data_IF_484579238994
#
_entry.id   IF_484579238994
#
_cell.length_a   1.000
_cell.length_b   1.000
_cell.length_c   1.000
_cell.angle_alpha   90.00
_cell.angle_beta   90.00
_cell.angle_gamma   90.00
#
_symmetry.space_group_name_H-M   'P 1'
#
loop_
_entity.id
_entity.type
_entity.pdbx_description
1 polymer ?
#
# COMPACT_ATOMS: atom_id res chain seq x y z
N UNK A 1 -1.89 0.46 20.41
CA UNK A 1 -3.13 0.15 20.30
C UNK A 1 -3.51 1.33 20.29
N UNK A 2 -4.48 1.76 18.99
CA UNK A 2 -5.22 3.07 19.14
C UNK A 2 -6.93 2.45 19.28
N UNK A 3 -6.96 2.32 20.85
CA UNK A 3 -8.04 2.24 21.18
C UNK A 3 -9.11 3.22 20.95
N UNK A 4 -9.88 3.30 20.14
CA UNK A 4 -11.43 4.08 20.13
C UNK A 4 -12.71 3.04 20.50
N UNK A 5 -13.69 3.79 21.37
CA UNK A 5 -14.75 2.66 21.93
C UNK A 5 -16.02 3.74 21.47
N UNK A 6 -16.72 3.79 20.53
CA UNK A 6 -18.38 3.96 20.12
C UNK A 6 -19.12 2.77 20.20
N UNK A 7 -20.33 3.41 20.50
CA UNK A 7 -21.99 2.48 20.85
C UNK A 7 -21.90 1.90 19.51
N UNK A 8 -22.03 2.47 18.51
CA UNK A 8 -22.51 1.81 17.13
C UNK A 8 -21.19 0.92 16.52
N UNK A 9 -20.20 0.89 17.07
CA UNK A 9 -19.00 0.27 16.39
C UNK A 9 -19.14 -1.20 16.80
N UNK A 10 -20.35 -1.69 18.13
CA UNK A 10 -20.03 -3.12 18.43
C UNK A 10 -20.93 -3.59 17.47
N UNK A 11 -19.95 -5.00 17.48
CA UNK A 11 -20.40 -5.95 16.27
C UNK A 11 -20.50 -5.76 14.85
N UNK A 12 -19.44 -4.44 14.44
CA UNK A 12 -19.30 -4.27 13.16
C UNK A 12 -17.81 -4.43 12.80
N UNK A 13 -17.78 -4.67 11.49
CA UNK A 13 -16.55 -5.09 10.92
C UNK A 13 -16.68 -3.38 10.02
N UNK A 14 -15.09 -3.11 9.98
CA UNK A 14 -14.75 -1.79 9.41
C UNK A 14 -14.09 -1.52 8.68
N UNK A 15 -13.69 -0.79 7.20
CA UNK A 15 -12.49 -0.54 6.78
C UNK A 15 -11.97 0.58 6.86
N UNK A 16 -10.13 0.56 7.30
CA UNK A 16 -9.66 1.77 7.02
C UNK A 16 -9.05 1.74 5.94
N UNK A 17 -8.96 2.20 4.99
CA UNK A 17 -8.65 2.69 3.68
C UNK A 17 -8.10 4.22 3.51
N UNK A 18 -6.86 3.83 2.48
CA UNK A 18 -6.63 5.36 1.43
C UNK A 18 -6.54 4.72 0.29
N UNK A 19 -7.16 5.56 -0.71
CA UNK A 19 -7.23 4.89 -2.00
C UNK A 19 -5.90 5.36 -2.65
N UNK A 20 -4.94 5.15 -3.10
CA UNK A 20 -3.82 5.05 -4.18
C UNK A 20 -3.57 4.36 -5.09
N UNK A 21 -2.81 4.42 -6.25
CA UNK A 21 -2.54 3.65 -7.12
C UNK A 21 -0.94 3.49 -7.32
N UNK A 22 -0.42 2.63 -7.35
CA UNK A 22 0.81 2.02 -6.72
C UNK A 22 1.76 2.58 -7.23
N UNK A 23 1.12 3.42 -8.82
CA UNK A 23 2.55 4.08 -9.63
C UNK A 23 2.35 5.69 -9.39
N UNK A 24 1.59 5.92 -8.32
CA UNK A 24 1.36 7.33 -7.64
C UNK A 24 2.29 7.38 -6.78
N UNK A 25 1.79 6.15 -5.82
CA UNK A 25 2.74 5.63 -4.56
C UNK A 25 4.00 5.53 -4.43
N UNK A 26 4.66 5.04 -5.48
CA UNK A 26 6.28 4.41 -6.01
C UNK A 26 6.46 6.12 -6.45
N UNK A 27 5.88 6.90 -7.13
CA UNK A 27 6.14 8.26 -7.63
C UNK A 27 6.59 9.40 -6.15
N UNK A 28 5.87 9.21 -5.26
CA UNK A 28 6.06 10.29 -3.93
C UNK A 28 7.26 9.42 -2.94
N UNK A 29 7.34 8.10 -3.25
CA UNK A 29 8.58 7.75 -2.83
C UNK A 29 9.75 8.14 -3.12
N UNK A 30 9.76 8.00 -4.47
CA UNK A 30 11.18 8.42 -5.25
C UNK A 30 11.12 9.90 -5.36
N UNK A 31 10.39 10.65 -5.16
CA UNK A 31 10.40 12.31 -5.24
C UNK A 31 10.78 12.48 -3.62
N UNK A 32 10.75 11.83 -2.62
CA UNK A 32 11.13 12.30 -1.61
C UNK A 32 11.97 11.80 -0.94
N UNK A 33 12.76 10.42 -1.76
CA UNK A 33 14.11 9.38 -1.44
C UNK A 33 14.92 10.12 -2.10
N UNK A 34 14.51 10.98 -3.52
CA UNK A 34 15.59 11.38 -4.32
C UNK A 34 16.32 10.58 -5.21
N UNK A 35 15.37 9.37 -5.38
CA UNK A 35 15.57 8.19 -6.22
C UNK A 35 15.07 8.35 -7.61
N UNK A 36 15.45 7.62 -8.61
CA UNK A 36 14.30 7.86 -9.96
C UNK A 36 13.62 6.98 -10.00
N UNK A 37 12.66 7.48 -10.41
CA UNK A 37 10.75 6.84 -10.68
C UNK A 37 11.09 5.95 -11.55
N UNK A 38 10.81 4.47 -11.58
CA UNK A 38 10.80 3.60 -12.61
C UNK A 38 10.11 3.55 -13.69
N UNK A 39 10.11 3.98 -14.88
CA UNK A 39 9.81 4.19 -16.19
C UNK A 39 9.40 2.56 -17.02
N UNK A 40 10.08 1.60 -16.63
CA UNK A 40 9.82 0.57 -17.09
C UNK A 40 8.37 -0.09 -17.28
N UNK A 41 7.92 -0.75 -18.53
CA UNK A 41 6.36 -1.52 -17.91
C UNK A 41 7.25 -2.98 -18.94
N UNK A 42 6.45 -3.81 -17.87
CA UNK A 42 7.02 -5.78 -18.27
C UNK A 42 5.30 -5.99 -18.52
N UNK A 43 4.88 -7.01 -19.59
CA UNK A 43 4.44 -7.56 -19.21
C UNK A 43 4.05 -8.35 -18.17
N UNK A 44 2.87 -8.64 -17.46
CA UNK A 44 2.72 -9.59 -16.20
C UNK A 44 3.24 -11.02 -16.90
N UNK A 45 2.87 -11.69 -17.52
CA UNK A 45 2.78 -13.20 -18.11
C UNK A 45 3.77 -13.82 -18.03
N UNK A 46 5.18 -12.75 -19.15
CA UNK A 46 6.34 -13.16 -18.84
C UNK A 46 7.11 -13.68 -17.52
N UNK A 47 6.44 -12.40 -16.54
CA UNK A 47 7.52 -12.12 -15.70
C UNK A 47 7.03 -13.01 -13.84
N UNK A 48 6.04 -13.45 -14.49
CA UNK A 48 4.79 -14.21 -13.55
C UNK A 48 5.60 -15.57 -13.94
N UNK A 49 5.90 -16.18 -15.23
CA UNK A 49 6.77 -17.51 -15.70
C UNK A 49 8.30 -17.73 -14.64
N UNK A 50 8.86 -16.20 -15.25
CA UNK A 50 10.40 -15.94 -14.40
C UNK A 50 10.53 -16.19 -13.09
N UNK A 51 9.45 -15.01 -12.48
CA UNK A 51 9.47 -15.19 -10.97
C UNK A 51 9.34 -16.55 -10.45
N UNK A 52 8.18 -17.88 -11.21
CA UNK A 52 7.89 -19.23 -10.72
C UNK A 52 8.88 -19.56 -10.84
N UNK A 53 10.06 -19.34 -12.14
CA UNK A 53 11.09 -20.23 -12.06
C UNK A 53 12.19 -19.75 -11.16
N UNK A 54 12.71 -18.59 -10.72
CA UNK A 54 13.64 -18.01 -10.21
C UNK A 54 13.17 -17.88 -8.85
N UNK A 55 12.33 -18.23 -8.02
CA UNK A 55 11.86 -17.65 -6.89
C UNK A 55 12.72 -18.64 -5.97
N UNK A 56 13.02 -19.89 -6.43
CA UNK A 56 13.75 -20.35 -5.29
C UNK A 56 15.23 -19.99 -5.12
N UNK A 57 16.04 -19.42 -5.90
CA UNK A 57 17.25 -18.52 -5.97
C UNK A 57 17.05 -17.67 -4.77
N UNK A 58 18.26 -17.94 -3.49
CA UNK A 58 18.28 -16.59 -3.03
C UNK A 58 18.81 -15.21 -3.04
N UNK A 59 17.69 -14.68 -2.83
CA UNK A 59 17.78 -13.41 -3.29
C UNK A 59 17.37 -12.81 -3.92
N UNK A 60 16.32 -13.41 -4.54
CA UNK A 60 15.56 -13.10 -6.06
C UNK A 60 14.42 -12.49 -5.72
N UNK A 61 14.53 -11.16 -6.04
CA UNK A 61 13.59 -10.36 -5.15
C UNK A 61 11.82 -10.37 -6.08
N UNK A 62 11.87 -11.35 -6.61
CA UNK A 62 10.41 -11.57 -7.38
C UNK A 62 9.79 -12.34 -6.96
N UNK A 63 8.69 -13.06 -6.49
CA UNK A 63 7.95 -14.12 -6.41
C UNK A 63 6.54 -13.84 -7.38
N UNK A 64 5.97 -14.92 -7.03
CA UNK A 64 4.30 -15.14 -7.87
C UNK A 64 3.49 -13.93 -6.91
N UNK A 65 4.05 -14.42 -6.24
CA UNK A 65 2.85 -13.92 -4.90
C UNK A 65 3.39 -12.20 -4.53
N UNK A 66 4.43 -11.76 -5.05
CA UNK A 66 5.37 -9.99 -5.29
C UNK A 66 4.18 -9.37 -6.72
N UNK A 67 4.11 -10.11 -7.44
CA UNK A 67 3.43 -9.88 -8.68
C UNK A 67 2.44 -9.92 -8.68
N UNK A 68 1.95 -10.76 -7.85
CA UNK A 68 0.13 -10.50 -7.25
C UNK A 68 -0.34 -9.06 -6.48
N UNK A 69 0.50 -8.59 -5.55
CA UNK A 69 0.53 -7.49 -5.07
C UNK A 69 0.77 -6.37 -5.89
N UNK A 70 1.85 -6.28 -6.91
CA UNK A 70 1.86 -5.16 -7.37
C UNK A 70 1.13 -4.99 -8.98
N UNK A 71 0.45 -6.16 -9.25
CA UNK A 71 -0.59 -5.95 -9.69
C UNK A 71 -1.71 -5.69 -9.55
N UNK A 72 -2.20 -6.46 -8.84
CA UNK A 72 -3.50 -6.21 -8.12
C UNK A 72 -3.78 -4.91 -7.61
N UNK A 73 -5.18 -4.67 -7.82
CA UNK A 73 -6.08 -3.31 -7.38
C UNK A 73 -7.55 -3.90 -7.02
N UNK A 74 -7.04 -2.90 -5.53
CA UNK A 74 -8.53 -3.27 -4.72
C UNK A 74 -8.66 -1.89 -4.28
N UNK A 75 -10.58 -1.49 -4.10
CA UNK A 75 -10.51 -0.04 -3.02
C UNK A 75 -11.47 -0.70 -2.44
N UNK A 76 -11.52 -0.16 -1.19
CA UNK A 76 -11.80 -0.77 0.14
C UNK A 76 -12.96 0.05 0.38
N UNK A 77 -14.01 0.25 0.24
CA UNK A 77 -14.97 1.31 0.93
C UNK A 77 -14.79 1.93 2.63
N UNK A 78 -14.75 2.97 3.29
CA UNK A 78 -14.35 3.54 4.49
C UNK A 78 -15.49 4.00 4.46
N UNK A 79 -16.64 4.74 3.84
CA UNK A 79 -17.87 5.53 3.94
C UNK A 79 -18.62 5.07 5.19
N UNK A 80 -18.88 3.19 5.53
CA UNK A 80 -19.23 2.77 6.79
C UNK A 80 -18.48 3.40 8.00
N UNK A 81 -17.49 3.49 8.30
CA UNK A 81 -16.73 3.93 9.40
C UNK A 81 -16.93 5.24 9.59
N UNK A 82 -16.96 6.23 8.80
CA UNK A 82 -17.15 7.66 8.81
C UNK A 82 -18.74 7.95 9.21
N UNK A 83 -19.63 7.28 8.59
CA UNK A 83 -21.07 7.73 8.79
C UNK A 83 -21.17 6.74 9.98
N UNK A 84 -21.12 5.60 10.64
CA UNK A 84 -20.92 5.22 11.78
C UNK A 84 -20.67 5.98 12.67
N UNK A 85 -19.45 6.24 12.64
CA UNK A 85 -18.79 6.26 14.11
C UNK A 85 -18.02 7.67 13.97
N UNK A 86 -18.09 8.53 12.68
CA UNK A 86 -17.01 10.01 12.43
C UNK A 86 -15.92 9.87 12.53
N UNK A 87 -15.76 8.47 12.10
CA UNK A 87 -14.16 8.17 11.59
C UNK A 87 -13.78 9.52 10.21
N UNK A 88 -12.37 9.99 10.77
CA UNK A 88 -11.68 10.46 9.65
C UNK A 88 -10.18 10.16 9.54
N UNK A 89 -9.63 10.28 8.72
CA UNK A 89 -8.14 10.32 8.82
C UNK A 89 -7.49 11.37 9.18
N UNK A 90 -6.79 11.28 10.65
CA UNK A 90 -6.17 12.76 11.21
C UNK A 90 -5.32 12.88 10.46
N UNK A 91 -4.35 11.68 9.87
CA UNK A 91 -3.17 12.21 8.84
C UNK A 91 -3.32 10.61 7.84
N UNK A 92 -3.33 11.62 6.49
CA UNK A 92 -3.43 10.55 5.06
C UNK A 92 -2.16 10.11 4.84
N UNK A 93 -1.94 8.98 3.96
CA UNK A 93 -1.16 8.03 3.72
C UNK A 93 -0.17 8.91 3.46
N UNK A 94 -0.29 9.87 2.39
CA UNK A 94 1.19 10.85 2.20
C UNK A 94 1.91 11.54 3.28
N UNK A 95 1.08 12.12 4.13
CA UNK A 95 1.97 12.76 5.38
C UNK A 95 2.63 12.05 6.11
N UNK A 96 1.73 10.60 6.24
CA UNK A 96 2.63 9.69 7.13
C UNK A 96 4.10 8.87 6.82
N UNK A 97 3.47 8.56 5.13
CA UNK A 97 4.82 8.45 4.78
C UNK A 97 6.06 9.19 4.27
N UNK A 98 5.30 10.57 4.25
CA UNK A 98 6.64 11.67 4.46
C UNK A 98 7.86 11.99 5.83
N UNK A 99 6.75 11.30 7.14
CA UNK A 99 7.40 11.57 8.19
C UNK A 99 7.96 9.94 8.57
N UNK A 100 7.74 9.01 8.13
CA UNK A 100 8.34 7.62 7.76
C UNK A 100 9.95 7.75 7.36
N UNK A 101 10.01 8.02 6.19
CA UNK A 101 11.16 8.48 5.42
C UNK A 101 12.00 9.55 5.52
N UNK A 102 11.70 10.43 6.32
CA UNK A 102 12.44 11.23 7.36
C UNK A 102 12.56 11.01 8.89
N UNK A 103 11.98 9.65 9.39
CA UNK A 103 12.63 9.30 10.14
C UNK A 103 13.80 7.98 9.94
N UNK A 104 13.48 7.63 8.80
CA UNK A 104 14.53 6.26 8.11
C UNK A 104 15.85 7.14 8.00
N UNK A 105 16.06 8.40 7.75
CA UNK A 105 16.99 9.02 7.96
C UNK A 105 17.86 9.65 8.78
N UNK A 106 17.22 9.45 9.85
CA UNK A 106 17.56 10.21 11.16
C UNK A 106 18.59 9.17 12.31
#
# INVERSE_FOLDING_TARGET
>A
MLLGRHENAIGQAFNLSDDVTLERFVAEVCSMSGCRRPTLRLPESPLRIAAAALQGIPGFPLSPSRIDALTGTAKYPIDKIERLVGYSHVKGWRAGLHEMLVADRA
#
